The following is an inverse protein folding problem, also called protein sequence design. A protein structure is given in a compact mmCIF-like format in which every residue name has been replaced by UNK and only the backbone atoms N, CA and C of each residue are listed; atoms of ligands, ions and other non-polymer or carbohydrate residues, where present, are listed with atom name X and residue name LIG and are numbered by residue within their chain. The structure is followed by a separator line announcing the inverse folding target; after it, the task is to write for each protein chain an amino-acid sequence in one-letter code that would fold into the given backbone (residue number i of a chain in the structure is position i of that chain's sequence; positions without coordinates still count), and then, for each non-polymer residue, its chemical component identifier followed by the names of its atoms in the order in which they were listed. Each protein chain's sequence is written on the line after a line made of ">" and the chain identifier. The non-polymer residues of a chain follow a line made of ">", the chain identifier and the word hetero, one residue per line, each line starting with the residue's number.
data_IF_455368472872
#
_entry.id   IF_455368472872
#
_cell.length_a   1.000
_cell.length_b   1.000
_cell.length_c   1.000
_cell.angle_alpha   90.00
_cell.angle_beta   90.00
_cell.angle_gamma   90.00
#
_symmetry.space_group_name_H-M   'P 1'
#
loop_
_entity.id
_entity.type
_entity.pdbx_description
1 polymer ?
#
# COMPACT_ATOMS: atom_id res chain seq x y z
N UNK A 1 6.83 13.37 4.02
CA UNK A 1 6.35 13.74 2.82
C UNK A 1 5.74 15.23 2.49
N UNK A 2 4.94 16.12 3.03
CA UNK A 2 4.42 17.37 2.75
C UNK A 2 6.00 18.52 3.01
N UNK A 3 6.43 18.23 3.89
CA UNK A 3 7.60 19.48 4.31
C UNK A 3 8.64 18.65 3.34
N UNK A 4 9.27 17.52 3.27
CA UNK A 4 10.17 17.03 2.33
C UNK A 4 10.41 17.41 0.58
N UNK A 5 8.50 17.84 0.63
CA UNK A 5 8.45 18.41 -0.64
C UNK A 5 8.58 19.98 -1.29
N UNK A 6 8.36 20.74 0.23
CA UNK A 6 8.22 22.34 0.32
C UNK A 6 9.93 22.38 0.12
N UNK A 7 10.43 21.70 1.31
CA UNK A 7 12.18 21.88 1.43
C UNK A 7 12.72 21.68 0.22
N UNK A 8 12.28 21.00 -1.02
CA UNK A 8 12.71 20.87 -2.66
C UNK A 8 12.07 21.35 -3.36
N UNK A 9 11.63 23.21 -2.74
CA UNK A 9 11.28 23.75 -4.26
C UNK A 9 9.66 23.54 -4.20
N UNK A 10 9.16 22.53 -4.04
CA UNK A 10 7.56 22.04 -4.73
C UNK A 10 6.67 22.99 -3.49
N UNK A 11 5.93 23.59 -4.91
CA UNK A 11 4.58 24.36 -4.06
C UNK A 11 3.56 23.66 -3.92
N UNK A 12 3.41 23.15 -2.77
CA UNK A 12 2.27 22.63 -2.42
C UNK A 12 0.65 23.05 -2.49
N UNK A 13 0.08 22.81 -3.07
CA UNK A 13 -1.55 23.25 -3.41
C UNK A 13 -2.80 22.29 -2.79
N UNK A 14 -2.55 22.41 -1.21
CA UNK A 14 -3.83 21.22 -0.91
C UNK A 14 -5.13 21.65 -0.34
N UNK A 15 -6.23 20.85 -0.53
CA UNK A 15 -7.40 21.41 -0.58
C UNK A 15 -8.20 21.97 -1.46
N UNK A 16 -7.74 21.71 -2.95
CA UNK A 16 -7.99 22.80 -3.83
C UNK A 16 -8.31 21.53 -4.72
N UNK A 17 -9.43 21.45 -5.83
CA UNK A 17 -9.82 20.71 -6.39
C UNK A 17 -9.24 21.09 -7.85
N UNK A 18 -8.78 20.85 -9.03
CA UNK A 18 -8.63 21.29 -10.42
C UNK A 18 -10.23 21.11 -11.00
N UNK A 19 -10.29 22.34 -11.68
CA UNK A 19 -11.62 22.60 -12.20
C UNK A 19 -11.65 22.90 -14.00
N UNK A 20 -10.09 23.30 -14.10
CA UNK A 20 -10.09 23.78 -15.72
C UNK A 20 -8.97 23.58 -16.14
N UNK A 21 -8.82 23.01 -17.02
CA UNK A 21 -7.48 23.45 -18.14
C UNK A 21 -7.42 24.54 -19.01
N UNK A 22 -7.37 25.37 -18.93
CA UNK A 22 -6.90 27.02 -20.10
C UNK A 22 -5.74 26.64 -20.94
N UNK A 23 -6.40 27.21 -22.22
CA UNK A 23 -5.45 27.23 -23.59
C UNK A 23 -6.22 27.32 -24.68
N UNK A 24 -5.63 27.76 -25.50
CA UNK A 24 -6.54 27.13 -27.17
C UNK A 24 -5.91 26.39 -27.75
N UNK A 25 -4.28 26.44 -28.10
CA UNK A 25 -3.44 25.54 -28.80
C UNK A 25 -2.48 25.02 -28.32
N UNK A 26 -2.27 25.57 -26.62
CA UNK A 26 -1.35 24.97 -25.99
C UNK A 26 -2.10 25.29 -24.59
N UNK A 27 -1.61 24.51 -23.49
CA UNK A 27 -1.81 24.80 -21.83
C UNK A 27 -0.97 26.30 -21.66
N UNK A 28 -2.05 27.08 -21.11
CA UNK A 28 -1.49 28.62 -20.21
C UNK A 28 -1.74 28.21 -18.80
N UNK A 29 -2.92 28.13 -18.55
CA UNK A 29 -2.83 28.12 -17.25
C UNK A 29 -4.13 27.01 -16.19
N UNK A 30 -3.89 26.62 -15.14
CA UNK A 30 -4.99 25.63 -14.82
C UNK A 30 -5.74 26.78 -13.65
N UNK A 31 -6.94 26.17 -13.33
CA UNK A 31 -8.28 27.04 -12.52
C UNK A 31 -8.46 25.83 -10.98
N UNK A 32 -7.59 26.15 -9.98
CA UNK A 32 -8.28 25.37 -9.07
C UNK A 32 -9.91 25.99 -8.71
N UNK A 33 -10.51 25.44 -7.50
CA UNK A 33 -11.32 25.82 -6.62
C UNK A 33 -11.16 27.29 -5.85
N UNK A 34 -9.92 27.68 -5.89
CA UNK A 34 -9.63 28.12 -5.28
C UNK A 34 -8.78 29.89 -5.85
N UNK A 35 -7.55 29.53 -7.04
CA UNK A 35 -7.05 30.48 -7.86
C UNK A 35 -6.67 29.85 -8.83
N UNK A 36 -5.92 30.24 -9.81
CA UNK A 36 -5.35 30.51 -10.89
C UNK A 36 -4.23 30.45 -10.96
N UNK A 37 -3.41 29.92 -11.75
CA UNK A 37 -1.76 29.25 -11.78
C UNK A 37 -1.72 29.17 -13.43
N UNK A 38 -0.70 29.96 -13.76
CA UNK A 38 0.00 29.93 -15.18
C UNK A 38 1.04 28.68 -15.47
N UNK A 39 0.85 28.06 -16.24
CA UNK A 39 1.76 27.35 -16.35
C UNK A 39 1.28 26.39 -17.89
N UNK A 40 2.63 25.83 -18.43
CA UNK A 40 3.16 24.93 -20.09
C UNK A 40 2.86 24.26 -19.78
N UNK A 41 2.89 22.99 -19.20
CA UNK A 41 2.57 21.32 -18.29
C UNK A 41 1.49 21.14 -17.10
N UNK A 42 0.34 20.32 -17.96
CA UNK A 42 -0.45 19.92 -16.67
C UNK A 42 -0.20 18.24 -16.92
N UNK A 43 0.17 17.72 -15.01
CA UNK A 43 0.45 16.08 -15.58
C UNK A 43 -1.16 16.03 -14.90
N UNK A 44 -1.88 14.69 -14.53
CA UNK A 44 -3.11 14.73 -14.16
C UNK A 44 -2.51 12.97 -13.77
N UNK A 45 -2.27 13.09 -12.57
CA UNK A 45 -2.35 11.82 -11.22
C UNK A 45 -3.64 11.85 -10.63
N UNK A 46 -4.84 11.72 -10.68
CA UNK A 46 -5.74 11.74 -10.36
C UNK A 46 -6.45 10.64 -10.35
N UNK A 47 -5.90 9.04 -10.50
CA UNK A 47 -6.43 7.72 -10.17
C UNK A 47 -6.79 7.09 -11.40
N UNK A 48 -7.32 6.40 -11.11
CA UNK A 48 -7.89 5.44 -12.59
C UNK A 48 -8.95 4.34 -11.97
N UNK A 49 -9.52 4.03 -13.19
CA UNK A 49 -10.61 2.99 -13.15
C UNK A 49 -10.17 1.72 -13.60
N UNK A 50 -10.99 0.56 -13.31
CA UNK A 50 -10.95 -0.72 -13.84
C UNK A 50 -11.54 -0.67 -15.54
N UNK A 51 -10.46 -0.85 -16.59
CA UNK A 51 -11.45 -1.27 -17.52
C UNK A 51 -12.06 -2.00 -18.25
N UNK A 52 -13.41 -2.28 -18.05
CA UNK A 52 -14.04 -3.44 -17.92
C UNK A 52 -15.21 -3.60 -18.51
N UNK A 53 -15.09 -2.77 -20.23
CA UNK A 53 -16.89 -2.20 -20.86
C UNK A 53 -16.75 -3.91 -21.84
N UNK A 54 -15.67 -4.80 -21.72
CA UNK A 54 -15.37 -5.61 -22.56
C UNK A 54 -16.67 -7.26 -22.15
N UNK A 55 -16.27 -6.90 -20.64
CA UNK A 55 -17.47 -8.10 -19.86
C UNK A 55 -18.41 -7.67 -19.20
N UNK A 56 -18.97 -6.22 -19.64
CA UNK A 56 -20.01 -5.17 -18.82
C UNK A 56 -21.45 -6.29 -19.45
N UNK A 57 -21.87 -6.22 -18.12
CA UNK A 57 -23.69 -6.97 -18.15
C UNK A 57 -23.59 -8.24 -18.59
N UNK A 58 -21.64 -9.02 -18.74
CA UNK A 58 -21.77 -10.65 -18.76
C UNK A 58 -21.39 -11.08 -17.97
N UNK A 59 -20.35 -10.49 -16.85
CA UNK A 59 -19.42 -10.99 -15.70
C UNK A 59 -19.89 -9.68 -14.60
N UNK A 60 -19.63 -10.81 -13.17
CA UNK A 60 -20.02 -9.92 -11.98
C UNK A 60 -18.91 -9.07 -11.72
N UNK A 61 -19.38 -7.84 -11.36
CA UNK A 61 -18.42 -6.43 -10.59
C UNK A 61 -18.44 -6.26 -9.54
N UNK A 62 -17.31 -5.84 -9.05
CA UNK A 62 -16.92 -5.21 -7.61
C UNK A 62 -18.12 -3.71 -7.68
N UNK A 63 -17.95 -3.17 -6.83
CA UNK A 63 -18.47 -1.80 -6.39
C UNK A 63 -17.77 -0.29 -7.30
N UNK A 64 -16.55 -0.52 -7.56
CA UNK A 64 -16.16 0.22 -8.85
C UNK A 64 -15.63 -0.45 -10.07
N UNK A 65 -16.46 -1.48 -10.49
CA UNK A 65 -16.65 -1.56 -11.74
C UNK A 65 -15.22 -2.83 -12.06
N UNK A 66 -14.60 -3.65 -11.36
CA UNK A 66 -13.55 -4.19 -11.87
C UNK A 66 -14.06 -5.87 -11.48
N UNK A 67 -13.91 -6.94 -12.01
CA UNK A 67 -14.05 -7.88 -12.06
C UNK A 67 -13.99 -8.66 -10.72
N UNK A 68 -14.96 -9.59 -9.95
CA UNK A 68 -14.92 -10.47 -9.07
C UNK A 68 -14.90 -11.61 -9.76
N UNK A 69 -13.44 -11.71 -9.02
CA UNK A 69 -12.67 -12.92 -9.67
C UNK A 69 -12.59 -13.89 -8.17
N UNK A 70 -12.31 -15.32 -7.94
CA UNK A 70 -12.14 -16.71 -7.15
C UNK A 70 -10.62 -16.11 -7.41
N UNK A 71 -10.25 -17.05 -6.10
CA UNK A 71 -8.62 -17.14 -5.68
C UNK A 71 -7.75 -17.71 -7.30
N UNK A 72 -8.56 -18.68 -7.96
CA UNK A 72 -8.01 -19.15 -9.45
C UNK A 72 -8.05 -18.09 -10.58
N UNK A 73 -8.48 -16.60 -10.05
CA UNK A 73 -8.67 -16.14 -11.34
C UNK A 73 -9.74 -16.48 -12.00
N UNK A 74 -10.70 -17.38 -12.24
CA UNK A 74 -11.71 -17.43 -12.56
C UNK A 74 -12.92 -16.60 -12.46
N UNK A 75 -13.48 -16.02 -13.11
CA UNK A 75 -14.99 -14.77 -13.21
C UNK A 75 -15.76 -15.92 -12.59
N UNK A 76 -17.28 -14.49 -12.37
CA UNK A 76 -18.66 -15.49 -12.79
C UNK A 76 -18.89 -16.47 -13.80
N UNK A 77 -18.17 -16.39 -14.58
CA UNK A 77 -18.61 -17.26 -15.79
C UNK A 77 -17.57 -18.47 -16.03
N UNK A 78 -17.58 -19.89 -16.02
CA UNK A 78 -16.47 -20.86 -15.96
C UNK A 78 -15.69 -20.51 -17.65
N UNK A 79 -14.54 -21.13 -17.32
CA UNK A 79 -13.60 -21.22 -17.94
C UNK A 79 -13.24 -19.53 -18.42
N UNK A 80 -13.88 -18.36 -18.06
CA UNK A 80 -13.28 -17.22 -18.14
C UNK A 80 -12.69 -16.33 -16.48
N UNK A 81 -10.96 -15.75 -17.57
CA UNK A 81 -10.15 -15.76 -16.46
C UNK A 81 -10.28 -14.41 -16.44
N UNK A 82 -9.90 -13.30 -14.98
CA UNK A 82 -9.67 -11.90 -15.06
C UNK A 82 -8.80 -11.31 -14.44
N UNK A 83 -7.79 -10.48 -14.98
CA UNK A 83 -6.12 -10.65 -14.28
C UNK A 83 -5.78 -9.10 -14.27
N UNK A 84 -5.17 -8.56 -13.32
CA UNK A 84 -4.53 -7.30 -13.44
C UNK A 84 -5.12 -6.27 -12.98
N UNK A 85 -5.57 -5.25 -13.46
CA UNK A 85 -6.26 -3.68 -12.55
C UNK A 85 -7.35 -3.91 -12.97
N UNK A 86 -8.21 -4.70 -14.32
CA UNK A 86 -9.27 -5.13 -14.65
C UNK A 86 -10.33 -6.11 -13.44
N UNK A 87 -9.09 -6.84 -12.51
CA UNK A 87 -10.10 -7.78 -11.57
C UNK A 87 -9.66 -7.17 -10.05
N UNK A 88 -10.80 -7.49 -9.11
CA UNK A 88 -10.41 -8.07 -8.06
C UNK A 88 -9.42 -8.94 -7.32
N UNK A 89 -8.96 -8.86 -6.16
CA UNK A 89 -7.96 -9.99 -5.12
C UNK A 89 -8.25 -10.46 -3.70
N UNK A 90 -7.76 -11.43 -3.36
CA UNK A 90 -8.29 -11.31 -1.98
C UNK A 90 -7.22 -10.49 -1.26
N UNK A 91 -7.55 -10.11 -0.38
CA UNK A 91 -7.21 -8.88 0.55
C UNK A 91 -6.76 -9.95 1.63
N UNK A 92 -6.05 -10.32 2.77
CA UNK A 92 -5.66 -10.82 3.66
C UNK A 92 -5.67 -10.01 4.75
N UNK A 93 -5.69 -8.60 4.70
CA UNK A 93 -5.41 -7.86 6.19
C UNK A 93 -7.49 -8.10 6.42
N UNK A 94 -8.51 -8.08 5.51
CA UNK A 94 -9.38 -8.15 5.58
C UNK A 94 -10.61 -9.29 5.29
N UNK A 95 -9.17 -10.29 5.33
CA UNK A 95 -10.38 -11.80 4.81
C UNK A 95 -11.14 -11.64 3.99
N UNK A 96 -11.22 -10.98 2.86
CA UNK A 96 -12.30 -10.69 1.81
C UNK A 96 -11.52 -10.83 0.51
N UNK A 97 -12.58 -9.62 -0.38
CA UNK A 97 -12.65 -9.46 -1.60
C UNK A 97 -12.11 -7.93 -1.72
N UNK A 98 -11.35 -7.30 -2.51
CA UNK A 98 -11.09 -5.95 -2.00
C UNK A 98 -10.82 -5.83 -3.61
N UNK A 99 -10.65 -4.34 -4.12
CA UNK A 99 -10.01 -4.03 -5.26
C UNK A 99 -8.36 -3.50 -5.13
N UNK A 100 -7.14 -3.71 -5.08
CA UNK A 100 -5.92 -3.55 -4.96
C UNK A 100 -5.34 -3.13 -6.73
N UNK A 101 -4.73 -2.42 -7.23
CA UNK A 101 -4.53 -2.84 -8.82
C UNK A 101 -3.04 -2.04 -8.41
N UNK A 102 -2.14 -3.15 -8.96
CA UNK A 102 -0.65 -2.63 -8.62
C UNK A 102 -0.06 -3.32 -9.36
N UNK A 103 1.16 -3.26 -10.19
CA UNK A 103 1.86 -4.25 -10.92
C UNK A 103 1.91 -5.67 -10.77
N UNK A 104 2.53 -5.72 -9.51
CA UNK A 104 2.89 -7.35 -8.85
C UNK A 104 1.66 -8.03 -8.58
N UNK A 105 0.23 -7.37 -8.32
CA UNK A 105 -0.66 -7.93 -8.82
C UNK A 105 -1.06 -8.77 -9.51
N UNK A 106 -0.56 -7.60 -10.69
CA UNK A 106 -1.49 -8.16 -12.13
C UNK A 106 -0.04 -9.16 -12.63
N UNK A 107 0.90 -9.29 -12.14
CA UNK A 107 1.91 -10.59 -12.68
C UNK A 107 1.64 -11.81 -11.58
N UNK A 108 1.02 -11.85 -10.64
CA UNK A 108 0.41 -12.93 -9.62
C UNK A 108 -0.44 -13.15 -10.89
N UNK A 109 -1.21 -12.57 -10.59
CA UNK A 109 -2.86 -13.19 -11.07
C UNK A 109 -2.58 -13.65 -12.83
N UNK A 110 -1.70 -12.73 -13.20
CA UNK A 110 -1.58 -13.83 -14.64
C UNK A 110 -0.60 -15.11 -14.36
N UNK A 111 0.06 -15.15 -13.73
CA UNK A 111 0.74 -16.33 -13.12
C UNK A 111 -0.44 -17.83 -12.61
N UNK A 112 -1.31 -17.31 -11.99
CA UNK A 112 -2.22 -18.42 -11.30
C UNK A 112 -3.29 -18.62 -12.42
N UNK A 113 -3.73 -17.12 -13.30
CA UNK A 113 -4.94 -17.34 -14.34
C UNK A 113 -4.43 -18.56 -15.45
N UNK A 114 -3.06 -18.41 -15.84
CA UNK A 114 -2.37 -19.60 -16.75
C UNK A 114 -2.24 -20.90 -16.67
N UNK A 115 -1.84 -21.27 -15.37
CA UNK A 115 -1.93 -22.29 -15.07
C UNK A 115 -2.94 -22.93 -14.66
N UNK A 116 -4.54 -22.16 -13.89
CA UNK A 116 -5.58 -22.72 -14.25
C UNK A 116 -6.45 -22.61 -15.78
N UNK A 117 -6.10 -22.23 -16.71
CA UNK A 117 -6.34 -22.57 -17.71
C UNK A 117 -5.69 -23.78 -18.70
N UNK A 118 -4.23 -24.00 -18.42
CA UNK A 118 -4.01 -24.79 -18.69
C UNK A 118 -3.98 -26.48 -17.73
N UNK A 119 -5.27 -26.44 -16.95
CA UNK A 119 -5.00 -27.05 -16.15
C UNK A 119 -4.38 -27.39 -14.86
N UNK A 120 -3.34 -26.76 -14.74
CA UNK A 120 -2.07 -26.78 -13.42
C UNK A 120 -3.42 -26.29 -12.45
N UNK A 121 -4.07 -26.52 -11.08
CA UNK A 121 -4.62 -25.83 -10.64
C UNK A 121 -3.79 -25.36 -9.05
N UNK A 122 -3.41 -24.11 -9.14
CA UNK A 122 -2.98 -23.78 -7.90
C UNK A 122 -4.07 -22.18 -7.71
N UNK A 123 -4.10 -21.61 -6.32
CA UNK A 123 -4.83 -20.75 -5.74
C UNK A 123 -3.99 -19.34 -5.47
N UNK A 124 -4.44 -18.22 -5.74
CA UNK A 124 -3.96 -17.50 -5.17
C UNK A 124 -3.66 -17.57 -3.48
N UNK A 125 -2.61 -16.99 -2.77
CA UNK A 125 -2.74 -16.98 -1.16
C UNK A 125 -3.14 -15.44 -0.85
N UNK A 126 -3.64 -14.65 -1.35
CA UNK A 126 -3.72 -13.64 -1.07
C UNK A 126 -2.85 -12.12 -1.48
N UNK A 127 -3.37 -11.29 -1.07
CA UNK A 127 -2.15 -9.42 -1.33
C UNK A 127 -2.46 -8.94 0.28
N UNK A 128 -1.21 -7.94 0.47
CA UNK A 128 -1.69 -7.38 1.45
C UNK A 128 -1.74 -5.63 1.04
N UNK A 129 -1.35 -5.31 -0.51
CA UNK A 129 -1.54 -4.38 -0.81
C UNK A 129 -0.44 -3.50 -0.54
N UNK A 130 1.51 -4.36 -0.97
CA UNK A 130 2.51 -3.44 -0.58
C UNK A 130 3.13 -2.64 -1.36
N UNK A 131 3.34 -1.41 -1.05
CA UNK A 131 3.83 -0.28 -2.20
C UNK A 131 4.82 0.25 -1.52
N UNK A 132 6.09 1.21 -2.16
CA UNK A 132 6.38 2.34 -1.59
C UNK A 132 6.55 3.46 -2.74
N UNK A 133 6.83 4.51 -1.85
CA UNK A 133 7.75 5.77 -2.74
C UNK A 133 8.58 6.18 -2.29
N UNK A 134 9.73 6.98 -3.36
CA UNK A 134 11.02 7.82 -3.10
C UNK A 134 10.73 8.82 -3.62
N UNK A 135 11.05 9.88 -2.92
CA UNK A 135 10.84 11.25 -3.67
C UNK A 135 11.90 12.29 -2.45
N UNK A 136 13.21 12.55 -3.37
CA UNK A 136 14.05 13.52 -2.83
C UNK A 136 14.68 12.77 -1.89
N UNK A 137 14.72 11.23 -1.85
CA UNK A 137 15.72 10.44 -0.63
C UNK A 137 14.78 10.50 0.48
N UNK A 138 13.59 10.70 0.87
CA UNK A 138 12.48 10.16 1.35
C UNK A 138 11.72 8.73 1.00
N UNK A 139 12.13 7.60 1.82
CA UNK A 139 11.16 6.29 1.40
C UNK A 139 10.14 6.57 2.17
N UNK A 140 9.00 6.12 1.54
CA UNK A 140 8.17 6.00 2.43
C UNK A 140 6.83 4.56 1.73
N UNK A 141 6.56 3.27 2.80
CA UNK A 141 6.61 2.11 2.25
C UNK A 141 5.38 1.96 3.18
N UNK A 142 4.07 1.09 2.94
CA UNK A 142 3.19 0.30 3.76
C UNK A 142 2.71 -0.85 2.74
N UNK A 143 2.21 -1.58 3.92
CA UNK A 143 1.17 -2.85 3.52
C UNK A 143 0.42 -2.72 4.38
N UNK A 144 -0.86 -3.78 4.31
CA UNK A 144 -2.14 -3.71 4.79
C UNK A 144 -2.89 -2.58 4.45
N UNK A 145 -3.36 -2.00 5.48
CA UNK A 145 -4.75 -1.17 6.20
C UNK A 145 -3.96 0.02 6.84
N UNK A 146 -4.05 1.20 6.59
CA UNK A 146 -4.03 2.60 7.78
C UNK A 146 -5.10 2.31 8.83
N UNK A 147 -5.46 2.94 9.61
CA UNK A 147 -6.14 3.15 10.66
C UNK A 147 -7.59 3.64 9.81
N UNK A 148 -7.60 4.61 9.48
CA UNK A 148 -8.96 4.69 8.51
C UNK A 148 -9.52 4.03 7.41
N UNK A 149 -8.73 3.21 6.94
CA UNK A 149 -8.97 1.78 5.83
C UNK A 149 -9.51 0.92 6.91
N UNK A 150 -9.09 0.04 7.63
CA UNK A 150 -9.43 -0.29 8.51
C UNK A 150 -10.55 -0.42 9.36
N UNK A 151 -11.32 1.01 10.05
CA UNK A 151 -12.30 1.33 10.18
C UNK A 151 -12.98 1.49 9.02
N UNK A 152 -13.05 1.65 7.80
CA UNK A 152 -13.79 1.70 6.84
C UNK A 152 -14.35 0.11 6.38
N UNK A 153 -13.72 -0.90 7.17
CA UNK A 153 -14.03 -2.19 6.96
C UNK A 153 -14.50 -2.98 8.17
N UNK A 154 -14.79 -2.07 9.23
CA UNK A 154 -15.96 -2.89 10.39
C UNK A 154 -14.62 -3.03 11.38
N UNK A 155 -13.02 -2.96 11.43
CA UNK A 155 -12.18 -3.47 12.35
C UNK A 155 -12.26 -2.33 13.09
N UNK A 156 -12.66 -2.24 14.91
CA UNK A 156 -11.54 -1.88 15.71
C UNK A 156 -10.40 -1.64 16.10
N UNK A 157 -9.69 -0.96 15.35
CA UNK A 157 -8.56 -0.97 15.58
C UNK A 157 -7.58 -0.07 16.61
N UNK A 158 -6.50 -0.47 17.11
CA UNK A 158 -5.32 0.18 18.02
C UNK A 158 -4.76 0.81 16.79
N UNK A 159 -3.20 1.59 17.28
CA UNK A 159 -2.06 1.68 16.50
C UNK A 159 -1.00 2.27 17.63
N UNK A 160 0.31 1.58 17.24
CA UNK A 160 1.30 1.96 18.10
C UNK A 160 2.41 2.59 16.75
N UNK A 161 3.00 3.56 17.48
CA UNK A 161 4.40 4.33 16.34
C UNK A 161 5.57 4.65 17.27
N UNK A 162 6.62 4.64 16.95
CA UNK A 162 8.07 4.34 16.77
C UNK A 162 8.45 5.56 16.44
N UNK A 163 9.63 6.48 16.70
CA UNK A 163 10.90 6.55 16.02
C UNK A 163 12.19 6.83 16.21
N UNK A 164 12.89 6.12 16.20
CA UNK A 164 14.33 6.03 16.62
C UNK A 164 15.44 5.92 15.27
N UNK A 165 16.45 6.25 15.26
CA UNK A 165 18.01 5.96 14.60
C UNK A 165 17.74 4.37 14.31
N UNK A 166 18.19 4.49 12.69
CA UNK A 166 18.17 2.89 12.67
C UNK A 166 19.44 2.18 13.23
N UNK A 167 20.49 2.69 13.32
CA UNK A 167 21.92 2.41 14.06
C UNK A 167 22.02 3.00 15.23
N UNK A 168 22.71 2.05 15.86
CA UNK A 168 23.59 2.87 17.29
C UNK A 168 23.88 4.27 17.04
N UNK A 169 23.77 5.30 17.86
CA UNK A 169 24.42 6.74 17.85
C UNK A 169 25.81 7.15 17.50
N UNK A 170 26.49 6.22 17.92
CA UNK A 170 27.94 5.64 17.31
C UNK A 170 28.29 6.41 16.05
N UNK A 171 27.64 5.14 15.16
CA UNK A 171 27.73 4.98 13.75
C UNK A 171 27.35 6.82 12.74
N UNK A 172 28.49 6.77 12.22
CA UNK A 172 28.35 8.02 11.40
C UNK A 172 27.30 8.47 10.24
N UNK A 173 27.14 7.43 9.43
CA UNK A 173 25.84 7.03 8.90
C UNK A 173 24.64 6.34 9.32
N UNK A 174 24.04 7.49 9.92
CA UNK A 174 22.61 7.03 10.96
C UNK A 174 21.59 7.76 10.19
N UNK A 175 20.39 7.28 10.30
CA UNK A 175 18.89 7.92 9.63
C UNK A 175 18.09 7.43 10.70
N UNK A 176 16.70 8.57 11.31
CA UNK A 176 15.41 8.20 11.67
C UNK A 176 14.86 7.10 11.09
N UNK A 177 14.03 6.40 11.57
CA UNK A 177 13.15 5.53 10.88
C UNK A 177 12.00 5.82 11.74
N UNK A 178 10.79 6.04 11.13
CA UNK A 178 9.69 6.07 11.57
C UNK A 178 8.18 4.92 11.70
N UNK A 179 8.13 4.34 12.40
CA UNK A 179 7.00 2.87 12.04
C UNK A 179 6.04 3.36 12.74
N UNK A 180 5.01 3.27 11.78
CA UNK A 180 3.24 3.08 12.52
C UNK A 180 3.22 1.55 12.18
N UNK A 181 2.60 0.94 13.41
CA UNK A 181 2.13 -0.48 13.00
C UNK A 181 0.42 -0.04 13.46
N UNK A 182 -0.36 -0.83 12.79
CA UNK A 182 -2.11 -0.97 12.93
C UNK A 182 -2.53 -2.40 12.98
N UNK A 183 -3.27 -2.78 14.54
CA UNK A 183 -3.11 -3.89 14.89
C UNK A 183 -5.10 -3.80 15.05
N UNK A 184 -5.67 -5.08 15.05
CA UNK A 184 -6.93 -5.20 15.89
C UNK A 184 -7.13 -5.48 16.81
N UNK A 185 -8.12 -4.46 17.35
CA UNK A 185 -8.14 -4.20 19.20
C UNK A 185 -8.53 -5.42 19.47
N UNK A 186 -9.44 -6.47 19.16
CA UNK A 186 -9.57 -7.75 20.24
C UNK A 186 -8.90 -8.72 19.54
N UNK A 187 -8.44 -9.33 18.37
CA UNK A 187 -7.73 -10.09 17.98
C UNK A 187 -6.39 -10.16 17.88
N UNK A 188 -5.53 -8.74 18.34
CA UNK A 188 -4.30 -7.97 18.16
C UNK A 188 -3.45 -8.73 16.90
N UNK A 189 -4.52 -9.00 16.13
CA UNK A 189 -3.98 -9.40 14.31
C UNK A 189 -2.86 -7.73 13.86
N UNK A 190 -2.03 -8.11 13.20
CA UNK A 190 -1.26 -6.85 12.62
C UNK A 190 -2.09 -6.54 11.22
N UNK A 191 -2.84 -5.76 10.94
CA UNK A 191 -3.69 -5.40 10.09
C UNK A 191 -3.31 -4.60 8.70
N UNK A 192 -1.95 -3.47 9.06
CA UNK A 192 -1.05 -2.93 8.63
C UNK A 192 -0.05 -2.31 9.11
N UNK A 193 1.05 -1.95 8.33
CA UNK A 193 2.38 -0.88 8.86
C UNK A 193 2.34 -0.24 7.77
N UNK A 194 3.70 0.93 8.41
CA UNK A 194 3.67 2.55 7.62
C UNK A 194 4.95 2.51 8.02
N UNK A 195 6.11 3.48 6.90
CA UNK A 195 7.38 3.02 7.43
C UNK A 195 8.12 4.29 6.33
N UNK A 196 8.61 4.60 7.13
CA UNK A 196 9.32 6.24 6.73
C UNK A 196 10.94 6.10 7.30
N UNK A 197 11.75 6.63 6.15
CA UNK A 197 13.31 6.84 6.67
C UNK A 197 13.90 7.37 5.19
N UNK A 198 15.07 7.59 5.27
CA UNK A 198 16.08 7.55 3.96
C UNK A 198 16.67 6.44 4.06
N UNK A 199 16.61 5.17 4.73
CA UNK A 199 17.38 3.96 4.49
C UNK A 199 16.28 3.04 3.90
N UNK A 200 16.50 2.37 3.06
CA UNK A 200 15.87 1.17 2.30
C UNK A 200 15.65 0.39 3.54
N UNK A 201 13.86 0.53 3.09
CA UNK A 201 12.90 -0.08 4.38
C UNK A 201 12.50 -1.41 3.25
N UNK A 202 12.24 -1.61 2.53
CA UNK A 202 11.79 -2.80 1.49
C UNK A 202 11.72 -3.93 2.37
N UNK A 203 12.69 -4.63 3.16
CA UNK A 203 12.69 -6.00 3.78
C UNK A 203 11.58 -5.78 4.90
N UNK A 204 11.53 -4.61 5.30
CA UNK A 204 10.48 -4.36 6.43
C UNK A 204 9.41 -4.49 6.31
N UNK A 205 9.02 -3.78 4.64
CA UNK A 205 7.57 -4.38 4.38
C UNK A 205 7.28 -5.43 4.05
N UNK A 206 8.05 -6.03 3.15
CA UNK A 206 8.19 -7.71 3.15
C UNK A 206 7.80 -8.79 4.13
N UNK A 207 8.63 -8.54 5.27
CA UNK A 207 8.11 -9.27 6.62
C UNK A 207 6.83 -9.04 7.07
N UNK A 208 6.83 -7.48 7.18
CA UNK A 208 4.85 -6.98 7.64
C UNK A 208 3.82 -7.62 6.54
N UNK A 209 4.19 -7.77 5.56
CA UNK A 209 3.37 -8.22 4.59
C UNK A 209 3.06 -9.79 4.43
N UNK A 210 4.76 -10.40 5.39
CA UNK A 210 4.40 -11.52 5.66
C UNK A 210 3.46 -11.87 6.85
N UNK A 211 3.62 -11.45 7.74
CA UNK A 211 2.77 -11.35 9.01
C UNK A 211 1.16 -11.18 9.10
N UNK A 212 0.99 -10.20 8.22
CA UNK A 212 -0.64 -9.94 7.82
C UNK A 212 -0.78 -11.65 7.04
N UNK A 213 -0.54 -11.52 5.80
CA UNK A 213 -0.79 -12.71 5.40
C UNK A 213 -0.70 -14.30 6.57
N UNK A 214 -0.15 -14.23 7.44
CA UNK A 214 0.16 -15.43 8.55
C UNK A 214 -0.57 -15.01 9.68
N UNK A 215 -1.19 -13.81 9.50
CA UNK A 215 -2.10 -13.35 11.05
C UNK A 215 -1.39 -13.69 12.26
N UNK A 216 -0.40 -13.23 11.81
CA UNK A 216 0.53 -12.49 13.19
C UNK A 216 0.02 -11.42 14.32
N UNK A 217 0.33 -11.61 15.52
CA UNK A 217 -0.23 -10.91 16.46
C UNK A 217 1.10 -9.71 16.54
N UNK A 218 0.21 -8.53 16.84
CA UNK A 218 1.47 -7.73 17.67
C UNK A 218 2.16 -8.02 18.51
N UNK A 219 1.78 -9.08 19.95
CA UNK A 219 2.58 -9.63 20.25
C UNK A 219 3.64 -10.24 19.95
N UNK A 220 3.63 -11.34 19.48
CA UNK A 220 4.58 -11.70 18.72
C UNK A 220 5.63 -11.60 17.61
N UNK A 221 5.16 -9.96 17.38
CA UNK A 221 6.25 -8.70 16.95
C UNK A 221 7.02 -8.76 17.85
N UNK A 222 6.38 -8.10 18.59
CA UNK A 222 7.03 -7.33 20.03
C UNK A 222 8.43 -8.28 20.61
N UNK A 223 8.36 -9.70 20.54
CA UNK A 223 9.50 -11.29 20.62
C UNK A 223 9.63 -11.33 19.86
N UNK A 224 9.56 -10.79 18.36
CA UNK A 224 9.97 -11.11 17.14
C UNK A 224 12.32 -11.17 17.28
N UNK A 225 12.44 -12.38 17.00
CA UNK A 225 14.42 -12.79 16.68
C UNK A 225 14.34 -12.00 15.61
N UNK A 226 15.08 -10.59 16.20
CA UNK A 226 15.85 -9.61 15.26
C UNK A 226 17.83 -9.60 15.72
N UNK A 227 18.41 -10.46 14.46
CA UNK A 227 19.76 -9.99 14.93
C UNK A 227 20.82 -8.86 15.42
N UNK A 228 21.54 -8.26 15.88
CA UNK A 228 21.84 -7.06 16.36
C UNK A 228 23.44 -7.35 15.60
N UNK A 229 23.80 -6.25 14.77
CA UNK A 229 25.16 -6.18 14.42
C UNK A 229 24.88 -4.30 14.54
N UNK A 230 25.92 -3.31 15.01
CA UNK A 230 25.72 -1.89 14.67
C UNK A 230 26.15 -1.44 13.82
N UNK A 231 26.33 -1.92 12.31
CA UNK A 231 26.34 -1.66 10.79
C UNK A 231 24.68 -2.00 10.28
N UNK A 232 23.94 -2.34 11.15
CA UNK A 232 22.68 -2.82 10.40
C UNK A 232 21.30 -2.19 11.47
N UNK A 233 21.53 -2.60 12.58
CA UNK A 233 20.38 -1.62 13.54
C UNK A 233 21.19 -1.95 15.37
N UNK A 234 19.75 -1.52 16.34
CA UNK A 234 20.29 -1.33 17.38
C UNK A 234 19.45 -2.89 17.79
N UNK A 235 19.92 -2.71 19.42
CA UNK A 235 19.25 -4.29 20.28
C UNK A 235 18.19 -4.01 20.03
N UNK A 236 17.94 -2.81 20.80
CA UNK A 236 16.09 -2.66 21.02
C UNK A 236 15.67 -2.08 19.70
N UNK A 237 15.62 -2.85 18.57
CA UNK A 237 15.16 -2.73 17.33
C UNK A 237 13.81 -1.80 17.28
N UNK A 238 13.38 -0.74 16.09
CA UNK A 238 12.67 -0.32 16.38
C UNK A 238 11.19 -0.81 15.94
N UNK A 239 11.28 -2.18 15.03
CA UNK A 239 10.09 -2.82 14.86
C UNK A 239 9.69 -3.58 16.72
N UNK A 240 10.54 -4.04 17.13
CA UNK A 240 10.28 -4.77 18.12
C UNK A 240 9.75 -3.71 19.31
N UNK A 241 10.47 -2.83 18.95
CA UNK A 241 10.15 -1.40 20.37
C UNK A 241 8.76 -0.61 20.23
N UNK A 242 8.39 -0.67 18.51
CA UNK A 242 6.90 -0.31 18.32
C UNK A 242 5.91 -1.05 18.53
N UNK A 243 6.15 -2.70 18.57
CA UNK A 243 5.18 -3.54 18.91
C UNK A 243 5.17 -3.89 20.78
N UNK A 244 6.08 -3.07 21.50
CA UNK A 244 6.44 -3.50 22.88
C UNK A 244 5.40 -2.16 23.43
N UNK A 245 5.24 -1.14 22.60
CA UNK A 245 4.30 0.43 22.61
C UNK A 245 2.95 -0.34 22.93
N UNK A 246 2.34 -1.10 21.95
CA UNK A 246 1.08 -1.21 21.61
C UNK A 246 0.51 -2.00 23.46
N UNK A 247 -0.55 -1.01 23.32
CA UNK A 247 -1.36 -1.27 24.35
C UNK A 247 -1.98 -2.26 24.41
#
# INVERSE_FOLDING_TARGET
>A
MKQNLIDNGIDCKFGQALEEIKGDKKVEAVKTSNEEFATDMVILCVGFRPNTELGKGKLEQFKNGAYIVNKKQETSVKDVYAIGDCATVYDNAVDGINYIALATNAVRSGIIAAHNACGTAIESIGVQGSNGISIYGLHLISTGLTAEKAAKFGYEVETTSFEDNQRPEFMKENDIVKIKIVYDKKTRRVLGMQCASRYDMSMVNHMFSLAIQEHVTIDRIALLDIFFLPHFNKPYNYITMAALTAK
#
